data_IF_494797487239
#
_entry.id   IF_494797487239
#
_cell.length_a   1.000
_cell.length_b   1.000
_cell.length_c   1.000
_cell.angle_alpha   90.00
_cell.angle_beta   90.00
_cell.angle_gamma   90.00
#
_symmetry.space_group_name_H-M   'P 1'
#
loop_
_entity.id
_entity.type
_entity.pdbx_description
1 polymer ?
#
# COMPACT_ATOMS: atom_id res chain seq x y z
N UNK A 1 3.61 15.13 6.86
CA UNK A 1 3.30 13.70 7.28
C UNK A 1 3.84 13.17 6.29
N UNK A 2 3.85 12.10 6.33
CA UNK A 2 3.70 10.77 5.32
C UNK A 2 2.17 10.35 5.05
N UNK A 3 1.87 11.15 4.10
CA UNK A 3 0.54 10.18 3.71
C UNK A 3 0.75 8.74 3.28
N UNK A 4 -0.32 7.68 3.91
CA UNK A 4 0.02 6.64 3.51
C UNK A 4 -1.37 5.69 3.00
N UNK A 5 -1.16 5.37 1.80
CA UNK A 5 -1.89 4.81 1.16
C UNK A 5 -3.49 4.35 1.95
N UNK A 6 -3.34 4.13 3.09
CA UNK A 6 -5.12 3.60 3.81
C UNK A 6 -5.42 5.41 4.21
N UNK A 7 -4.70 6.19 4.51
CA UNK A 7 -5.46 7.30 4.63
C UNK A 7 -5.65 8.15 3.87
N UNK A 8 -5.01 7.91 2.17
CA UNK A 8 -5.78 8.20 0.83
C UNK A 8 -6.47 7.63 0.36
N UNK A 9 -6.75 6.29 0.90
CA UNK A 9 -8.52 5.76 0.41
C UNK A 9 -9.41 5.72 1.19
N UNK A 10 -9.10 6.67 2.33
CA UNK A 10 -9.95 6.86 3.48
C UNK A 10 -10.53 8.41 3.12
N UNK A 11 -9.81 9.26 2.34
CA UNK A 11 -10.16 10.55 2.33
C UNK A 11 -10.51 10.68 1.01
N UNK A 12 -10.18 9.58 -0.39
CA UNK A 12 -10.66 9.54 -0.88
C UNK A 12 -12.32 8.74 -1.28
N UNK A 13 -12.38 7.90 -0.05
CA UNK A 13 -13.59 7.40 -0.03
C UNK A 13 -14.80 8.36 0.54
N UNK A 14 -14.55 9.27 1.90
CA UNK A 14 -15.19 10.30 2.14
C UNK A 14 -15.31 11.44 1.32
N UNK A 15 -14.41 11.72 0.31
CA UNK A 15 -14.81 12.81 -0.91
C UNK A 15 -15.32 12.18 -1.71
N UNK A 16 -15.05 11.41 -2.08
CA UNK A 16 -16.70 10.72 -3.14
C UNK A 16 -17.91 10.36 -2.53
N UNK A 17 -17.91 10.27 -1.19
CA UNK A 17 -19.39 10.48 -0.74
C UNK A 17 -19.99 11.41 -0.31
N UNK A 18 -19.33 12.64 0.24
CA UNK A 18 -19.41 14.25 0.56
C UNK A 18 -19.81 14.73 -0.63
N UNK A 19 -18.83 14.86 -1.81
CA UNK A 19 -19.10 15.86 -3.35
C UNK A 19 -19.75 14.78 -4.19
N UNK A 20 -20.19 13.84 -4.14
CA UNK A 20 -20.81 12.87 -4.91
C UNK A 20 -20.12 12.97 -6.07
N UNK A 21 -18.35 12.95 -6.53
CA UNK A 21 -17.69 12.61 -7.72
C UNK A 21 -18.15 11.85 -8.67
N UNK A 22 -18.20 12.31 -10.14
CA UNK A 22 -18.52 11.59 -11.54
C UNK A 22 -17.59 12.07 -12.49
N UNK A 23 -17.03 11.10 -12.78
CA UNK A 23 -16.44 9.77 -12.46
C UNK A 23 -16.13 9.71 -10.73
N UNK A 24 -16.74 8.66 -9.67
CA UNK A 24 -15.65 8.76 -8.49
C UNK A 24 -14.59 7.81 -8.61
N UNK A 25 -13.35 8.81 -7.36
CA UNK A 25 -12.09 7.81 -7.48
C UNK A 25 -11.96 6.97 -7.22
N UNK A 26 -11.48 6.30 -7.74
CA UNK A 26 -10.91 4.91 -7.73
C UNK A 26 -9.72 4.61 -6.88
N UNK A 27 -10.48 3.86 -5.60
CA UNK A 27 -9.30 3.38 -5.10
C UNK A 27 -8.64 2.44 -4.75
N UNK A 28 -8.66 1.61 -6.42
CA UNK A 28 -7.82 0.80 -6.86
C UNK A 28 -6.11 1.45 -6.95
N UNK A 29 -6.27 2.70 -7.32
CA UNK A 29 -5.25 2.89 -8.51
C UNK A 29 -3.66 2.99 -7.07
N UNK A 30 -2.86 3.67 -8.23
CA UNK A 30 -1.61 3.51 -7.28
C UNK A 30 -1.70 4.66 -6.13
N UNK A 31 -0.64 4.89 -5.52
CA UNK A 31 -0.65 5.46 -4.10
C UNK A 31 -0.89 7.05 -4.46
N UNK A 32 0.58 6.97 -5.78
CA UNK A 32 0.75 8.64 -6.48
C UNK A 32 -0.52 9.12 -7.10
N UNK A 33 -1.16 8.21 -7.99
CA UNK A 33 -1.83 8.49 -8.73
C UNK A 33 -3.28 8.75 -7.82
N UNK A 34 -3.28 7.77 -6.74
CA UNK A 34 -4.50 8.34 -5.93
C UNK A 34 -4.30 9.60 -4.69
N UNK A 35 -3.07 9.94 -4.51
CA UNK A 35 -2.95 10.96 -4.16
C UNK A 35 -3.39 12.65 -5.07
N UNK A 36 -2.75 12.01 -6.60
CA UNK A 36 -3.27 13.39 -7.53
C UNK A 36 -4.64 13.29 -7.51
N UNK A 37 -5.25 12.39 -7.62
CA UNK A 37 -7.07 12.61 -7.53
C UNK A 37 -7.50 13.13 -6.41
N UNK A 38 -7.20 12.42 -5.23
CA UNK A 38 -7.70 13.34 -3.75
C UNK A 38 -7.31 14.78 -3.66
N UNK A 39 -6.05 15.17 -3.93
CA UNK A 39 -5.94 16.57 -4.66
C UNK A 39 -6.37 17.29 -5.23
N UNK A 40 -7.06 16.78 -6.78
CA UNK A 40 -8.13 16.98 -7.24
C UNK A 40 -9.24 17.44 -6.84
N UNK A 41 -10.03 16.72 -6.02
CA UNK A 41 -10.81 16.47 -5.38
C UNK A 41 -11.49 17.47 -4.26
N UNK A 42 -9.94 17.51 -3.18
CA UNK A 42 -9.55 18.31 -2.22
C UNK A 42 -9.50 20.12 -2.62
N UNK A 43 -9.50 20.56 -4.10
CA UNK A 43 -10.02 21.63 -4.38
C UNK A 43 -11.18 21.98 -4.57
N UNK A 44 -12.39 20.87 -4.91
CA UNK A 44 -13.44 20.97 -4.93
C UNK A 44 -13.90 20.91 -3.42
N UNK A 45 -13.13 20.53 -2.40
CA UNK A 45 -14.19 20.89 -1.00
C UNK A 45 -14.46 22.45 -0.66
N UNK A 46 -15.44 22.74 -0.27
CA UNK A 46 -16.01 24.37 0.61
C UNK A 46 -16.01 24.55 1.89
N UNK A 47 -16.01 25.20 2.29
CA UNK A 47 -16.04 25.24 3.86
C UNK A 47 -17.25 24.87 4.59
N UNK A 48 -18.22 24.50 3.89
CA UNK A 48 -19.47 23.80 3.83
C UNK A 48 -19.65 22.57 4.51
N UNK A 49 -18.84 21.73 3.84
CA UNK A 49 -18.38 20.27 3.28
C UNK A 49 -18.33 19.79 4.86
N UNK A 50 -19.15 19.04 5.60
CA UNK A 50 -18.64 17.62 6.43
C UNK A 50 -17.75 17.23 5.94
N UNK A 51 -16.38 16.90 6.52
CA UNK A 51 -15.55 16.31 6.34
C UNK A 51 -15.44 15.91 7.82
N UNK A 52 -14.38 14.52 7.90
CA UNK A 52 -13.49 14.19 9.42
C UNK A 52 -12.76 14.97 9.34
N UNK A 53 -11.98 15.37 10.47
CA UNK A 53 -10.87 15.81 10.52
C UNK A 53 -9.84 14.97 10.35
N UNK A 54 -9.50 13.88 9.95
CA UNK A 54 -8.57 13.76 9.20
C UNK A 54 -8.58 13.87 8.04
N UNK A 55 -9.53 13.42 7.15
CA UNK A 55 -9.84 13.78 5.95
C UNK A 55 -9.55 15.52 5.56
N UNK A 56 -10.30 16.16 7.05
CA UNK A 56 -9.44 17.39 6.64
C UNK A 56 -7.98 18.46 6.30
N UNK A 57 -7.56 16.98 7.30
CA UNK A 57 -6.06 17.25 7.48
C UNK A 57 -5.16 16.91 6.32
N UNK A 58 -5.81 16.15 5.83
CA UNK A 58 -5.08 15.25 4.43
C UNK A 58 -5.30 16.46 3.29
N UNK A 59 -6.79 16.78 2.66
CA UNK A 59 -7.09 18.12 2.12
C UNK A 59 -6.17 19.52 2.28
N UNK A 60 -5.81 19.50 3.47
CA UNK A 60 -5.06 20.86 4.09
C UNK A 60 -3.88 20.40 3.96
N UNK A 61 -3.05 19.86 3.73
CA UNK A 61 -1.52 19.30 3.73
C UNK A 61 -1.67 19.23 2.03
N UNK A 62 -2.07 18.69 1.07
CA UNK A 62 -2.49 18.69 -0.50
C UNK A 62 -2.21 19.47 -0.85
N UNK A 63 -3.29 20.55 -0.81
CA UNK A 63 -3.35 21.81 -0.91
C UNK A 63 -2.32 22.68 -0.06
N UNK A 64 -1.63 22.91 0.59
CA UNK A 64 -0.44 23.21 1.10
C UNK A 64 0.87 22.60 0.17
N UNK A 65 0.98 21.54 0.09
CA UNK A 65 1.68 20.93 -1.31
C UNK A 65 2.11 21.42 -2.51
N UNK A 66 0.91 22.04 -2.87
CA UNK A 66 0.91 22.67 -4.51
C UNK A 66 1.43 24.39 -4.36
N UNK A 67 1.04 24.85 -2.82
CA UNK A 67 2.05 26.44 -3.02
C UNK A 67 3.72 26.31 -2.89
N UNK A 68 4.50 25.47 -2.17
CA UNK A 68 5.68 25.14 -2.66
C UNK A 68 6.35 25.18 -4.00
N UNK A 69 5.73 25.01 -4.74
CA UNK A 69 5.58 24.97 -6.13
C UNK A 69 5.62 26.15 -7.37
N UNK A 70 5.59 27.19 -6.40
CA UNK A 70 5.58 28.93 -6.83
C UNK A 70 6.99 29.72 -6.25
N UNK A 71 7.53 30.30 -7.16
CA UNK A 71 8.77 31.07 -7.01
C UNK A 71 7.76 32.44 -6.27
N UNK A 72 7.84 32.31 -5.11
CA UNK A 72 7.94 33.45 -4.20
C UNK A 72 8.53 34.95 -4.66
N UNK A 73 7.23 35.48 -4.79
CA UNK A 73 8.17 37.62 -4.61
C UNK A 73 7.51 37.56 -2.82
N UNK A 74 8.33 37.61 -2.04
CA UNK A 74 8.42 38.74 -1.23
C UNK A 74 7.60 39.67 -0.65
N UNK A 75 6.82 40.10 0.16
CA UNK A 75 6.96 41.16 0.80
C UNK A 75 6.05 40.86 2.55
N UNK A 76 7.21 40.89 3.34
CA UNK A 76 7.60 41.34 4.68
C UNK A 76 6.26 41.99 5.26
N UNK A 77 5.48 40.68 6.54
CA UNK A 77 4.73 42.44 7.91
C UNK A 77 5.07 41.36 9.06
N UNK A 78 6.29 42.35 9.87
CA UNK A 78 6.31 41.83 11.37
C UNK A 78 4.83 41.65 11.78
N UNK A 79 4.48 41.01 12.85
CA UNK A 79 4.32 41.51 14.46
C UNK A 79 4.19 40.28 14.71
N UNK A 80 5.21 39.54 15.62
CA UNK A 80 5.36 40.21 17.30
C UNK A 80 4.43 39.72 18.44
N UNK A 81 4.33 38.93 19.03
CA UNK A 81 3.75 39.11 20.62
C UNK A 81 3.89 37.20 21.20
N UNK A 82 4.24 36.78 21.63
CA UNK A 82 5.11 36.56 22.95
C UNK A 82 4.37 36.06 24.23
N UNK A 83 4.74 35.00 24.58
CA UNK A 83 4.22 34.27 25.75
C UNK A 83 4.23 32.59 25.71
N UNK A 84 5.20 32.52 26.16
CA UNK A 84 5.99 32.06 27.54
C UNK A 84 5.80 30.78 27.91
N UNK A 85 7.38 29.87 28.04
CA UNK A 85 7.21 28.70 29.01
C UNK A 85 6.84 27.02 28.69
N UNK A 86 7.33 26.27 28.68
CA UNK A 86 8.70 25.81 29.46
C UNK A 86 9.43 24.63 29.03
N UNK A 87 10.75 25.35 29.08
CA UNK A 87 11.65 23.83 29.67
C UNK A 87 11.99 22.33 28.69
N UNK A 88 13.24 22.55 27.59
CA UNK A 88 14.33 21.82 27.81
C UNK A 88 14.19 20.32 27.73
N UNK A 89 14.71 20.01 26.74
CA UNK A 89 15.92 19.39 26.81
C UNK A 89 15.73 18.11 26.86
N UNK A 90 15.92 16.77 26.48
CA UNK A 90 17.10 16.17 25.67
C UNK A 90 16.91 15.06 25.24
N UNK A 91 17.70 14.64 23.85
CA UNK A 91 17.91 13.34 23.48
C UNK A 91 17.17 12.64 23.19
N UNK A 92 17.10 12.34 21.69
CA UNK A 92 17.56 10.91 21.00
C UNK A 92 17.08 9.67 20.69
N UNK A 93 16.56 8.60 19.79
CA UNK A 93 16.95 7.33 19.60
C UNK A 93 15.69 6.77 19.47
N UNK A 94 15.29 6.38 18.23
CA UNK A 94 14.50 5.44 18.08
C UNK A 94 13.56 4.83 18.19
N UNK A 95 12.60 4.70 17.04
CA UNK A 95 11.68 3.58 16.80
C UNK A 95 10.77 2.86 17.48
N UNK A 96 9.55 1.98 17.51
CA UNK A 96 8.74 2.32 17.66
C UNK A 96 8.63 1.26 18.84
N UNK A 97 6.87 1.13 20.10
CA UNK A 97 6.83 -0.05 20.89
C UNK A 97 5.39 -0.55 20.18
N UNK A 98 4.84 -1.08 19.34
CA UNK A 98 4.13 -1.62 18.93
C UNK A 98 3.16 -2.00 20.61
N UNK A 99 2.16 -1.55 20.96
CA UNK A 99 1.53 -2.11 21.92
C UNK A 99 0.01 -3.24 20.90
N UNK A 100 0.56 -4.56 20.86
CA UNK A 100 0.27 -5.64 21.86
C UNK A 100 -0.86 -5.39 22.80
N UNK A 101 -1.72 -6.46 22.28
CA UNK A 101 -2.50 -7.30 23.45
C UNK A 101 -2.41 -8.74 23.16
N UNK A 102 -2.57 -9.36 23.47
CA UNK A 102 -1.69 -9.87 25.25
C UNK A 102 -1.19 -11.18 25.53
N UNK A 103 -0.16 -10.90 26.36
CA UNK A 103 0.60 -11.57 27.19
C UNK A 103 0.85 -13.61 27.40
N UNK A 104 1.35 -14.43 27.11
CA UNK A 104 1.13 -15.08 27.54
C UNK A 104 3.58 -15.49 27.81
N UNK A 105 3.74 -15.23 28.60
CA UNK A 105 4.88 -15.87 29.67
C UNK A 105 6.22 -16.29 28.87
N UNK A 106 6.88 -15.75 28.83
CA UNK A 106 8.57 -16.18 28.06
C UNK A 106 8.61 -16.93 28.77
N UNK A 107 9.34 -18.41 28.09
CA UNK A 107 10.78 -19.07 28.23
C UNK A 107 11.57 -19.02 27.13
N UNK A 108 12.60 -18.81 27.66
CA UNK A 108 14.03 -18.45 26.39
C UNK A 108 13.76 -19.84 25.93
N UNK A 109 13.04 -20.14 25.18
CA UNK A 109 13.11 -21.25 23.76
C UNK A 109 14.72 -20.43 22.59
N UNK A 110 15.73 -21.12 23.26
CA UNK A 110 17.10 -21.25 22.04
C UNK A 110 16.26 -20.94 20.46
N UNK A 111 17.10 -20.05 19.98
CA UNK A 111 16.89 -19.90 18.53
C UNK A 111 16.66 -21.13 17.43
N UNK A 112 16.13 -21.91 17.85
CA UNK A 112 15.55 -22.66 16.77
C UNK A 112 15.55 -21.91 15.21
N UNK A 113 16.64 -22.22 14.09
CA UNK A 113 16.75 -21.30 13.05
C UNK A 113 15.22 -22.22 12.71
N UNK A 114 14.06 -20.90 12.45
CA UNK A 114 12.69 -20.86 11.93
C UNK A 114 13.21 -21.37 10.59
N UNK A 115 12.58 -22.44 10.30
CA UNK A 115 12.49 -23.32 8.86
C UNK A 115 12.18 -22.31 8.06
N UNK A 116 12.31 -22.24 6.48
CA UNK A 116 11.68 -21.30 5.99
C UNK A 116 10.38 -21.50 5.63
N UNK A 117 9.45 -20.03 6.23
CA UNK A 117 8.15 -20.52 5.95
C UNK A 117 7.67 -20.51 4.31
N UNK A 118 6.67 -21.55 4.18
CA UNK A 118 6.50 -21.87 2.84
C UNK A 118 5.82 -20.76 1.75
N UNK A 119 6.26 -20.09 1.71
CA UNK A 119 5.07 -18.69 0.92
C UNK A 119 4.41 -19.23 -0.49
N UNK A 120 3.40 -18.16 -0.86
CA UNK A 120 2.89 -17.95 -2.29
C UNK A 120 3.57 -17.76 -3.18
N UNK A 121 4.98 -17.02 -3.19
CA UNK A 121 6.30 -16.82 -4.04
C UNK A 121 6.66 -18.81 -4.53
N UNK A 122 6.68 -19.10 -3.37
CA UNK A 122 7.10 -20.57 -3.33
C UNK A 122 5.88 -21.57 -4.26
N UNK A 123 5.11 -21.45 -3.82
CA UNK A 123 3.82 -21.87 -4.64
C UNK A 123 3.46 -21.20 -6.02
N UNK A 124 4.00 -19.96 -6.61
CA UNK A 124 3.78 -19.48 -7.96
C UNK A 124 5.17 -20.05 -8.37
N UNK A 125 6.44 -20.34 -7.95
CA UNK A 125 7.05 -21.09 -8.58
C UNK A 125 6.61 -22.27 -8.90
N UNK A 126 6.53 -23.27 -7.77
CA UNK A 126 5.93 -24.60 -7.92
C UNK A 126 4.81 -25.27 -8.98
N UNK A 127 3.72 -24.00 -8.98
CA UNK A 127 2.69 -23.89 -10.21
C UNK A 127 3.40 -23.60 -11.51
N UNK A 128 4.32 -23.07 -11.44
CA UNK A 128 5.11 -22.68 -13.04
C UNK A 128 5.92 -23.76 -13.22
N UNK A 129 6.69 -24.42 -12.39
CA UNK A 129 7.30 -25.75 -12.55
C UNK A 129 6.62 -26.38 -12.90
N UNK A 130 5.05 -26.71 -12.23
CA UNK A 130 4.44 -27.78 -12.82
C UNK A 130 3.88 -27.72 -14.07
N UNK A 131 3.47 -26.38 -14.56
CA UNK A 131 3.21 -26.37 -15.57
C UNK A 131 3.44 -26.81 -17.13
N UNK A 132 5.22 -27.01 -16.91
CA UNK A 132 6.00 -27.78 -17.74
C UNK A 132 6.05 -26.99 -19.43
N UNK A 133 6.23 -27.86 -20.50
CA UNK A 133 6.22 -27.16 -21.55
C UNK A 133 5.19 -26.48 -22.43
N UNK A 134 4.12 -26.86 -21.65
CA UNK A 134 2.57 -26.63 -21.90
C UNK A 134 2.31 -25.24 -21.72
N UNK A 135 2.56 -24.42 -20.80
CA UNK A 135 2.26 -23.77 -19.95
C UNK A 135 0.80 -23.80 -19.65
N UNK A 136 0.47 -23.19 -18.80
CA UNK A 136 -0.53 -22.80 -17.97
C UNK A 136 -1.29 -20.94 -17.91
N UNK A 137 -2.78 -21.14 -17.93
CA UNK A 137 -3.40 -19.41 -18.36
C UNK A 137 -3.26 -18.83 -16.55
N UNK A 138 -3.53 -17.85 -16.68
CA UNK A 138 -3.66 -17.26 -15.63
C UNK A 138 -4.46 -17.63 -14.15
N UNK A 139 -5.56 -18.25 -14.76
CA UNK A 139 -6.74 -18.67 -14.02
C UNK A 139 -6.23 -20.28 -13.25
N UNK A 140 -5.83 -21.07 -14.11
CA UNK A 140 -5.21 -22.34 -13.58
C UNK A 140 -3.65 -22.16 -12.79
N UNK A 141 -2.89 -20.86 -13.08
CA UNK A 141 -1.95 -20.63 -12.31
C UNK A 141 -2.29 -20.33 -10.80
N UNK A 142 -3.47 -19.17 -10.80
CA UNK A 142 -3.76 -19.09 -9.94
C UNK A 142 -4.64 -19.92 -8.54
N UNK A 143 -5.46 -20.63 -9.32
CA UNK A 143 -6.01 -22.25 -8.38
C UNK A 143 -4.70 -22.78 -8.13
N UNK A 144 -3.78 -23.33 -8.78
CA UNK A 144 -2.56 -24.27 -8.59
C UNK A 144 -1.61 -23.57 -7.24
N UNK A 145 -1.29 -22.22 -7.62
CA UNK A 145 -0.30 -21.82 -6.33
C UNK A 145 -1.42 -21.74 -5.14
N UNK A 146 -2.78 -21.29 -5.18
CA UNK A 146 -3.74 -21.35 -3.81
C UNK A 146 -3.52 -22.75 -3.49
N UNK A 147 -3.57 -23.68 -4.05
CA UNK A 147 -4.19 -25.37 -3.79
C UNK A 147 -2.09 -25.56 -3.20
N UNK A 148 -1.01 -25.40 -4.11
CA UNK A 148 0.27 -25.69 -3.16
C UNK A 148 -0.07 -24.90 -1.85
N UNK A 149 -0.16 -23.89 -1.93
CA UNK A 149 0.07 -22.93 -0.64
C UNK A 149 -1.01 -23.42 0.51
N UNK A 150 -2.04 -23.74 -0.04
CA UNK A 150 -2.82 -24.55 1.22
C UNK A 150 -2.24 -25.39 1.68
N UNK A 151 -1.58 -26.62 0.80
CA UNK A 151 -1.07 -28.17 0.89
C UNK A 151 0.19 -28.40 1.73
N UNK A 152 0.60 -26.88 1.69
CA UNK A 152 1.51 -26.70 2.70
C UNK A 152 1.43 -25.97 4.07
N UNK A 153 0.22 -25.68 4.51
CA UNK A 153 -0.43 -25.39 5.39
C UNK A 153 -0.51 -24.21 5.83
N UNK A 154 -0.85 -23.10 4.34
CA UNK A 154 -1.32 -21.92 4.16
C UNK A 154 -2.90 -21.35 4.02
N UNK A 155 -3.44 -20.37 4.73
CA UNK A 155 -4.58 -19.96 4.45
C UNK A 155 -5.43 -20.30 3.23
N UNK A 156 -6.22 -20.71 2.74
CA UNK A 156 -6.67 -20.26 1.37
C UNK A 156 -7.24 -19.08 1.08
N UNK A 157 -6.59 -18.23 0.10
CA UNK A 157 -7.09 -16.86 -0.13
C UNK A 157 -6.90 -16.95 -1.92
N UNK A 158 -7.95 -16.82 -1.98
CA UNK A 158 -8.17 -17.20 -4.12
C UNK A 158 -7.86 -15.58 -4.76
N UNK A 159 -8.53 -14.63 -3.84
CA UNK A 159 -7.95 -13.08 -4.40
C UNK A 159 -6.87 -12.80 -4.11
N UNK A 160 -5.74 -13.81 -2.71
CA UNK A 160 -4.56 -13.03 -2.72
C UNK A 160 -3.36 -13.61 -3.68
N UNK A 161 -4.06 -14.90 -4.08
CA UNK A 161 -3.42 -15.92 -5.03
C UNK A 161 -3.44 -15.48 -6.52
N UNK A 162 -4.29 -14.77 -6.53
CA UNK A 162 -4.61 -13.96 -7.98
C UNK A 162 -3.72 -12.85 -8.08
N UNK A 163 -3.73 -11.97 -6.99
CA UNK A 163 -2.64 -10.52 -6.64
C UNK A 163 -1.62 -11.07 -6.90
N UNK A 164 -1.28 -12.15 -6.61
CA UNK A 164 0.70 -12.93 -6.61
C UNK A 164 0.52 -13.19 -8.07
N UNK A 165 -0.33 -13.56 -8.61
CA UNK A 165 -0.18 -13.92 -10.00
C UNK A 165 0.28 -12.61 -11.20
N UNK A 166 -1.08 -11.72 -10.52
CA UNK A 166 -1.20 -10.35 -11.18
C UNK A 166 -0.16 -9.60 -11.39
N UNK A 167 0.82 -9.52 -9.95
CA UNK A 167 1.91 -8.58 -9.80
C UNK A 167 2.92 -8.93 -10.26
N UNK A 168 3.36 -10.25 -10.36
CA UNK A 168 4.62 -11.12 -10.03
C UNK A 168 4.66 -11.48 -11.63
N UNK A 169 4.04 -12.14 -12.10
CA UNK A 169 3.86 -13.15 -13.45
C UNK A 169 4.17 -11.66 -14.82
N UNK A 170 3.88 -10.61 -14.74
CA UNK A 170 4.35 -9.65 -15.73
C UNK A 170 6.26 -9.25 -15.55
N UNK A 171 6.37 -9.45 -14.58
CA UNK A 171 7.80 -9.09 -13.51
C UNK A 171 8.87 -9.86 -14.18
N UNK A 172 8.24 -11.38 -13.87
CA UNK A 172 8.54 -12.76 -14.51
C UNK A 172 9.04 -12.63 -15.83
N UNK A 173 7.93 -12.26 -16.54
CA UNK A 173 8.03 -12.51 -18.45
C UNK A 173 9.07 -11.40 -18.77
N UNK A 174 8.76 -10.01 -17.69
CA UNK A 174 10.04 -8.93 -18.37
C UNK A 174 11.45 -9.39 -18.10
N UNK A 175 11.94 -10.02 -17.00
CA UNK A 175 13.43 -10.53 -16.93
C UNK A 175 14.00 -12.04 -17.58
N UNK A 176 12.42 -12.45 -18.30
CA UNK A 176 12.67 -13.20 -19.02
C UNK A 176 13.00 -14.75 -18.37
N UNK A 177 12.43 -14.86 -17.30
CA UNK A 177 12.66 -16.28 -16.50
C UNK A 177 11.27 -17.05 -17.08
N UNK A 178 9.89 -16.29 -17.19
CA UNK A 178 8.85 -16.84 -17.65
C UNK A 178 8.79 -16.62 -19.22
N UNK A 179 8.06 -17.03 -20.33
CA UNK A 179 8.04 -17.02 -21.71
C UNK A 179 6.26 -17.28 -21.71
N UNK A 180 5.68 -16.13 -22.06
CA UNK A 180 4.21 -16.16 -22.43
C UNK A 180 4.07 -16.69 -23.99
N UNK A 181 3.11 -17.78 -24.00
CA UNK A 181 3.07 -17.68 -25.78
C UNK A 181 1.88 -18.20 -25.53
N UNK A 182 0.80 -16.61 -26.33
CA UNK A 182 -0.70 -17.00 -26.68
C UNK A 182 -1.07 -16.64 -25.28
N UNK A 183 -2.16 -17.49 -24.33
CA UNK A 183 -2.81 -16.99 -23.03
C UNK A 183 -1.95 -17.76 -22.21
N UNK A 184 -1.12 -18.43 -22.21
CA UNK A 184 0.04 -19.49 -21.57
C UNK A 184 1.24 -18.92 -21.25
N UNK A 185 1.29 -19.46 -19.93
CA UNK A 185 2.64 -18.98 -19.13
C UNK A 185 3.70 -20.23 -18.91
N UNK A 186 4.79 -20.04 -19.36
CA UNK A 186 5.50 -21.45 -18.84
C UNK A 186 7.23 -20.92 -18.32
N UNK A 187 7.60 -21.33 -17.57
CA UNK A 187 9.22 -21.31 -17.17
C UNK A 187 10.52 -21.22 -18.42
N UNK A 188 10.82 -20.04 -18.69
CA UNK A 188 11.61 -20.00 -19.68
C UNK A 188 13.04 -21.75 -19.20
N UNK A 189 13.31 -22.17 -20.45
CA UNK A 189 14.50 -23.31 -19.89
C UNK A 189 15.41 -22.67 -20.66
#
# INVERSE_FOLDING_TARGET
MNLTQAVLVAAATELNEVLGLDPAINLTLSRTELRNKVREAAELVEAGDTLDKDTQAVVEQLTKEKEEEKPTPTRTAKTNGKGDKDNKDDKDDKSPPAKTTGTKKKEAKKEEKKKPSFTKAHALHGALKSAGRTGVTRQELTTSLDELYVKKGGKSSPSGSKAMVDIHLPVLVVFGVVEKQDDRFRLKK
#
